data_IF_530896425811
#
_entry.id   IF_530896425811
#
_cell.length_a   1.000
_cell.length_b   1.000
_cell.length_c   1.000
_cell.angle_alpha   90.00
_cell.angle_beta   90.00
_cell.angle_gamma   90.00
#
_symmetry.space_group_name_H-M   'P 1'
#
loop_
_entity.id
_entity.type
_entity.pdbx_description
1 polymer ?
#
# COMPACT_ATOMS: atom_id res chain seq x y z
N UNK A 1 -4.95 41.42 12.58
CA UNK A 1 -4.97 39.66 12.96
C UNK A 1 -4.46 39.14 11.86
N UNK A 2 -3.42 37.93 13.30
CA UNK A 2 -2.81 37.29 11.84
C UNK A 2 -3.71 35.95 10.95
N UNK A 3 -3.27 36.09 10.30
CA UNK A 3 -3.73 34.76 9.52
C UNK A 3 -3.48 33.73 9.50
N UNK A 4 -4.26 32.92 10.47
CA UNK A 4 -3.41 31.67 10.48
C UNK A 4 -3.62 30.64 9.26
N UNK A 5 -2.64 30.70 8.10
CA UNK A 5 -2.29 30.05 7.49
C UNK A 5 -2.52 28.30 7.79
N UNK A 6 -4.17 27.80 7.03
CA UNK A 6 -4.59 26.40 7.56
C UNK A 6 -3.16 25.81 6.96
N UNK A 7 -2.73 24.86 8.22
CA UNK A 7 -1.57 23.93 7.64
C UNK A 7 -2.71 23.11 6.79
N UNK A 8 -2.56 22.61 5.12
CA UNK A 8 -3.21 21.97 4.81
C UNK A 8 -2.13 20.49 5.19
N UNK A 9 -3.22 19.73 5.64
CA UNK A 9 -2.46 18.53 5.98
C UNK A 9 -1.40 18.31 4.84
N UNK A 10 -0.15 17.84 5.05
CA UNK A 10 0.67 17.53 4.00
C UNK A 10 0.14 16.24 3.37
N UNK A 11 -0.23 16.69 1.76
CA UNK A 11 -1.07 14.96 1.41
C UNK A 11 0.28 14.33 1.06
N UNK A 12 0.23 12.89 1.01
CA UNK A 12 1.15 11.69 1.03
C UNK A 12 1.29 11.90 -0.28
N UNK A 13 1.56 12.64 -0.60
CA UNK A 13 2.12 12.96 -2.92
C UNK A 13 3.30 11.91 -3.32
N UNK A 14 3.75 11.82 -2.50
CA UNK A 14 5.09 10.24 -2.57
C UNK A 14 4.12 9.04 -3.08
N UNK A 15 3.70 8.56 -2.13
CA UNK A 15 2.70 7.43 -1.70
C UNK A 15 1.46 7.32 -3.02
N UNK A 16 0.98 8.48 -2.63
CA UNK A 16 -0.28 9.27 -3.85
C UNK A 16 0.06 8.54 -5.36
N UNK A 17 1.54 9.11 -5.39
CA UNK A 17 1.58 9.33 -6.83
C UNK A 17 1.96 8.05 -7.01
N UNK A 18 2.87 7.28 -6.35
CA UNK A 18 3.56 5.62 -6.35
C UNK A 18 2.09 4.82 -6.89
N UNK A 19 0.80 5.13 -6.13
CA UNK A 19 -0.29 4.35 -5.97
C UNK A 19 -0.75 4.43 -7.34
N UNK A 20 -1.05 5.35 -7.86
CA UNK A 20 -1.25 6.02 -9.00
C UNK A 20 -0.92 5.43 -10.27
N UNK A 21 0.65 4.80 -10.35
CA UNK A 21 1.44 4.85 -11.08
C UNK A 21 1.61 3.36 -11.11
N UNK A 22 1.05 2.50 -9.84
CA UNK A 22 1.34 0.74 -9.94
C UNK A 22 0.10 0.69 -10.45
N UNK A 23 -1.29 1.34 -9.90
CA UNK A 23 -2.79 1.00 -10.92
C UNK A 23 -2.50 1.41 -12.27
N UNK A 24 -1.90 2.30 -12.98
CA UNK A 24 -1.84 2.70 -14.50
C UNK A 24 -0.78 1.74 -14.56
N UNK A 25 -0.66 0.41 -14.22
CA UNK A 25 0.38 -1.07 -14.44
C UNK A 25 -0.47 -2.25 -14.64
N UNK A 26 -1.78 -1.83 -13.91
CA UNK A 26 -2.57 -2.91 -13.49
C UNK A 26 -2.74 -3.36 -12.28
N UNK A 27 -2.10 -2.83 -11.38
CA UNK A 27 -1.88 -3.01 -9.90
C UNK A 27 -3.23 -2.59 -9.16
N UNK A 28 -4.77 -3.55 -9.34
CA UNK A 28 -5.75 -3.02 -9.48
C UNK A 28 -6.48 -3.38 -8.11
N UNK A 29 -6.10 -4.17 -7.30
CA UNK A 29 -6.53 -4.36 -6.21
C UNK A 29 -5.44 -4.09 -4.97
N UNK A 30 -6.59 -3.62 -3.97
CA UNK A 30 -6.11 -3.29 -2.80
C UNK A 30 -5.48 -4.12 -1.74
N UNK A 31 -4.64 -4.90 -1.06
CA UNK A 31 -4.28 -6.04 -0.31
C UNK A 31 -4.29 -4.85 0.96
N UNK A 32 -4.61 -5.68 2.27
CA UNK A 32 -4.41 -5.55 3.82
C UNK A 32 -3.87 -6.78 4.28
N UNK A 33 -2.67 -6.11 4.85
CA UNK A 33 -1.59 -7.37 5.62
C UNK A 33 -3.02 -7.44 7.60
N UNK A 34 -3.40 -8.96 7.34
CA UNK A 34 -3.79 -9.31 8.52
C UNK A 34 -2.70 -9.70 9.93
N UNK A 35 -3.58 -9.23 10.53
CA UNK A 35 -2.35 -9.73 12.55
C UNK A 35 -2.21 -11.05 12.07
N UNK A 36 -2.78 -12.14 11.66
CA UNK A 36 -2.86 -13.35 11.09
C UNK A 36 -1.42 -14.14 9.92
N UNK A 37 -0.89 -13.08 10.09
CA UNK A 37 0.02 -12.71 8.53
C UNK A 37 -0.86 -13.36 7.20
N UNK A 38 -1.93 -13.18 6.90
CA UNK A 38 -2.77 -13.37 5.62
C UNK A 38 -2.68 -11.97 5.25
N UNK A 39 -2.46 -12.17 3.62
CA UNK A 39 -3.67 -10.94 2.92
C UNK A 39 -4.60 -10.57 2.55
N UNK A 40 -5.55 -9.77 2.82
CA UNK A 40 -7.48 -9.62 2.20
C UNK A 40 -6.72 -8.77 0.78
N UNK A 41 -7.35 -9.33 0.33
CA UNK A 41 -7.64 -8.64 -0.91
C UNK A 41 -9.35 -8.17 -0.89
N UNK A 42 -9.46 -6.11 -1.03
CA UNK A 42 -10.59 -5.95 -1.16
C UNK A 42 -11.17 -5.97 -1.58
N UNK A 43 -10.92 -5.64 -3.10
CA UNK A 43 -11.72 -6.09 -4.20
C UNK A 43 -12.84 -7.25 -4.19
N UNK A 44 -12.11 -8.51 -4.00
CA UNK A 44 -12.49 -10.17 -3.81
C UNK A 44 -12.53 -10.68 -2.41
N UNK A 45 -12.69 -10.08 -1.88
CA UNK A 45 -12.48 -10.33 0.14
C UNK A 45 -11.90 -12.10 0.43
N UNK A 46 -11.19 -12.16 -0.81
CA UNK A 46 -10.46 -13.66 -0.61
C UNK A 46 -8.97 -13.56 0.53
N UNK A 47 -8.96 -14.11 0.98
CA UNK A 47 -7.74 -14.41 2.07
C UNK A 47 -6.24 -15.17 1.10
N UNK A 48 -5.19 -14.85 1.32
CA UNK A 48 -3.69 -15.28 0.79
C UNK A 48 -3.06 -15.16 1.85
N UNK A 49 -2.32 -16.14 2.07
CA UNK A 49 -1.35 -16.83 2.97
C UNK A 49 -0.43 -15.78 2.04
N UNK A 50 0.61 -15.24 3.04
CA UNK A 50 1.87 -14.50 2.70
C UNK A 50 2.76 -15.44 1.77
N UNK A 51 2.40 -16.80 2.19
CA UNK A 51 3.76 -17.57 1.74
C UNK A 51 3.42 -17.94 -0.22
N UNK A 52 2.32 -17.66 -0.19
CA UNK A 52 1.28 -18.12 -1.85
C UNK A 52 1.21 -17.01 -2.44
N UNK A 53 1.60 -16.16 -2.14
CA UNK A 53 1.52 -14.73 -3.52
C UNK A 53 3.21 -14.21 -3.26
N UNK A 54 3.23 -13.98 -5.06
CA UNK A 54 4.95 -12.88 -5.14
C UNK A 54 4.44 -11.55 -4.53
N UNK A 55 5.11 -10.78 -3.45
CA UNK A 55 5.56 -9.47 -3.10
C UNK A 55 7.05 -8.80 -3.26
N UNK A 56 6.53 -7.61 -3.88
CA UNK A 56 7.84 -6.72 -4.31
C UNK A 56 7.88 -5.49 -3.61
N UNK A 57 9.17 -5.44 -3.14
CA UNK A 57 9.11 -3.71 -2.19
C UNK A 57 8.99 -2.57 -3.83
N UNK A 58 8.74 -1.87 -3.85
CA UNK A 58 8.47 -0.62 -4.91
C UNK A 58 8.80 0.46 -4.04
N UNK A 59 8.46 1.17 -3.24
CA UNK A 59 9.34 2.14 -2.72
C UNK A 59 8.55 2.89 -1.21
N UNK A 60 9.18 3.30 -0.79
CA UNK A 60 8.28 3.94 0.65
C UNK A 60 8.25 5.46 0.74
N UNK A 61 7.34 5.84 1.63
CA UNK A 61 6.88 7.30 1.69
C UNK A 61 6.54 7.23 3.27
N UNK A 62 7.03 8.59 3.94
CA UNK A 62 6.48 8.96 4.92
C UNK A 62 4.94 9.40 4.81
N UNK A 63 3.98 8.83 5.90
CA UNK A 63 2.55 8.78 5.84
C UNK A 63 2.18 9.78 6.72
N UNK A 64 1.77 11.07 6.47
CA UNK A 64 1.39 12.58 7.36
C UNK A 64 -0.20 12.08 8.14
N UNK A 65 -1.01 11.20 7.89
CA UNK A 65 -2.03 11.06 8.34
C UNK A 65 -1.18 10.04 9.57
N UNK A 66 -0.91 8.78 9.30
CA UNK A 66 -0.74 7.69 10.36
C UNK A 66 0.60 7.98 11.49
N UNK A 67 1.37 8.92 10.42
CA UNK A 67 2.73 10.11 11.46
C UNK A 67 3.85 8.64 11.01
N UNK A 68 4.08 7.74 10.15
CA UNK A 68 5.10 6.50 10.30
C UNK A 68 5.16 6.21 8.37
N UNK A 69 6.16 5.60 8.39
CA UNK A 69 6.65 5.39 7.16
C UNK A 69 5.60 4.11 6.72
N UNK A 70 5.32 4.20 5.37
CA UNK A 70 4.95 3.17 4.78
C UNK A 70 5.53 2.56 3.73
N UNK A 71 5.86 1.04 3.46
CA UNK A 71 6.28 0.28 2.54
C UNK A 71 5.33 0.57 1.51
N UNK A 72 5.83 0.55 0.16
CA UNK A 72 4.86 0.22 -1.06
C UNK A 72 5.23 -0.59 -1.84
N UNK A 73 4.44 -2.18 -1.45
CA UNK A 73 4.60 -3.33 -2.13
C UNK A 73 3.50 -3.51 -3.55
N UNK A 74 3.66 -4.36 -4.09
CA UNK A 74 3.35 -4.64 -5.23
C UNK A 74 2.48 -6.32 -5.05
N UNK A 75 1.60 -6.88 -5.34
CA UNK A 75 1.30 -8.19 -4.53
C UNK A 75 0.88 -8.80 -5.99
N UNK A 76 1.36 -10.06 -6.22
CA UNK A 76 0.47 -10.90 -7.34
C UNK A 76 0.41 -12.53 -6.78
N UNK A 77 -0.86 -12.54 -6.81
CA UNK A 77 -1.44 -13.95 -6.80
C UNK A 77 -1.15 -15.25 -7.65
N UNK A 78 -1.50 -16.14 -7.26
CA UNK A 78 -1.45 -17.14 -8.01
C UNK A 78 -2.57 -17.70 -8.99
N UNK A 79 -3.81 -16.62 -8.61
CA UNK A 79 -4.91 -16.60 -9.48
C UNK A 79 -4.58 -15.54 -10.20
N UNK A 80 -4.09 -14.34 -10.26
CA UNK A 80 -4.01 -13.54 -11.23
C UNK A 80 -4.15 -12.40 -10.67
N UNK A 81 -4.54 -12.25 -9.17
CA UNK A 81 -5.40 -11.19 -8.71
C UNK A 81 -3.10 -10.09 -9.09
N UNK A 82 -4.05 -8.95 -8.88
CA UNK A 82 -2.47 -8.27 -8.76
C UNK A 82 -2.96 -6.11 -8.07
N UNK A 83 -2.04 -6.22 -7.19
CA UNK A 83 -2.58 -5.24 -6.21
C UNK A 83 -1.47 -4.45 -5.26
N UNK A 84 -1.97 -3.66 -4.51
CA UNK A 84 -0.83 -2.79 -3.84
C UNK A 84 -1.41 -2.73 -2.28
N UNK A 85 0.30 -2.98 -1.58
CA UNK A 85 0.21 -3.31 -0.14
C UNK A 85 0.91 -2.04 0.37
N UNK A 86 -0.24 -1.14 1.10
CA UNK A 86 0.87 -0.24 2.31
C UNK A 86 0.86 -0.58 3.56
N UNK A 87 1.89 -0.78 4.17
CA UNK A 87 2.54 -1.57 4.99
C UNK A 87 3.12 -1.05 6.16
N UNK A 88 3.39 -0.95 7.12
CA UNK A 88 5.15 -0.38 8.02
C UNK A 88 6.04 -1.60 8.20
N UNK A 89 5.36 -2.79 7.55
CA UNK A 89 6.14 -3.76 7.55
C UNK A 89 7.04 -4.13 6.49
N UNK A 90 8.45 -4.04 6.54
CA UNK A 90 9.10 -4.52 5.19
C UNK A 90 9.41 -5.67 4.98
N UNK A 91 9.25 -6.54 3.52
CA UNK A 91 8.95 -7.42 3.10
C UNK A 91 10.53 -7.46 2.01
N UNK A 92 11.40 -7.91 2.60
CA UNK A 92 12.71 -7.95 1.57
C UNK A 92 13.41 -9.18 1.54
N UNK A 93 12.11 -9.84 1.05
CA UNK A 93 12.82 -11.46 0.49
C UNK A 93 13.46 -11.49 -0.96
#
# INVERSE_FOLDING_TARGET
>A
MKNKTRTFNRLNVSITKKVIELQERGYDCDFLLLANGTLLCMQTNLNYPVSTVAINRMDQGYDFFSHSYKNIHTIETGNGERGVLLTEQAFNF
#
